data_IF_166495797175
#
_entry.id   IF_166495797175
#
_cell.length_a   1.000
_cell.length_b   1.000
_cell.length_c   1.000
_cell.angle_alpha   90.00
_cell.angle_beta   90.00
_cell.angle_gamma   90.00
#
_symmetry.space_group_name_H-M   'P 1'
#
loop_
_entity.id
_entity.type
_entity.pdbx_description
1 polymer ?
#
# COMPACT_ATOMS: atom_id res chain seq x y z
N UNK A 1 14.08 -3.46 15.54
CA UNK A 1 13.20 -3.32 15.00
C UNK A 1 13.45 -4.14 13.54
N UNK A 2 12.16 -4.64 13.15
CA UNK A 2 12.22 -4.98 11.83
C UNK A 2 12.89 -4.19 10.69
N UNK A 3 13.66 -4.46 9.46
CA UNK A 3 14.30 -3.77 8.69
C UNK A 3 13.32 -3.06 7.81
N UNK A 4 13.50 -1.62 8.36
CA UNK A 4 11.88 -1.22 7.00
C UNK A 4 12.68 -0.66 6.06
N UNK A 5 14.13 -1.34 5.50
CA UNK A 5 14.21 -1.18 4.29
C UNK A 5 14.09 -2.04 2.99
N UNK A 6 14.34 -3.25 4.29
CA UNK A 6 13.37 -4.37 3.65
C UNK A 6 12.02 -5.14 3.19
N UNK A 7 11.70 -4.30 4.30
CA UNK A 7 9.89 -4.06 4.09
C UNK A 7 9.84 -3.17 3.17
N UNK A 8 10.42 -1.86 3.33
CA UNK A 8 10.07 -1.09 1.75
C UNK A 8 10.28 -1.71 0.84
N UNK A 9 11.37 -2.32 0.07
CA UNK A 9 11.58 -2.80 -1.07
C UNK A 9 11.05 -3.34 -1.24
N UNK A 10 10.46 -4.62 -0.39
CA UNK A 10 9.42 -5.74 -0.79
C UNK A 10 7.96 -4.98 -1.28
N UNK A 11 7.35 -3.85 0.04
CA UNK A 11 6.30 -3.25 -0.94
C UNK A 11 6.45 -2.36 -2.63
N UNK A 12 7.82 -2.08 -2.59
CA UNK A 12 8.16 -1.16 -4.03
C UNK A 12 8.53 -1.89 -4.76
N UNK A 13 8.82 -3.30 -5.03
CA UNK A 13 8.68 -4.35 -5.71
C UNK A 13 7.60 -4.85 -5.81
N UNK A 14 6.71 -5.08 -5.13
CA UNK A 14 5.00 -5.06 -5.48
C UNK A 14 4.19 -4.23 -5.93
N UNK A 15 4.81 -2.77 -5.84
CA UNK A 15 3.88 -1.69 -6.46
C UNK A 15 4.02 -1.85 -7.72
N UNK A 16 5.35 -1.49 -8.18
CA UNK A 16 6.33 -1.35 -9.41
C UNK A 16 5.94 -2.85 -10.28
N UNK A 17 5.79 -4.24 -10.09
CA UNK A 17 5.05 -5.41 -10.39
C UNK A 17 3.74 -5.58 -10.63
N UNK A 18 3.36 -4.75 -9.92
CA UNK A 18 1.64 -4.68 -10.19
C UNK A 18 1.00 -3.30 -11.23
N UNK A 19 1.93 -3.03 -10.88
CA UNK A 19 1.45 -2.01 -12.43
C UNK A 19 2.03 -2.29 -13.84
N UNK A 20 2.75 -2.80 -13.99
CA UNK A 20 2.99 -3.69 -15.08
C UNK A 20 2.16 -4.99 -15.48
N UNK A 21 1.81 -5.70 -14.50
CA UNK A 21 0.42 -6.50 -14.40
C UNK A 21 -1.00 -5.72 -14.68
N UNK A 22 -1.03 -4.85 -14.24
CA UNK A 22 -2.68 -3.90 -14.27
C UNK A 22 -2.66 -3.10 -15.84
N UNK A 23 -1.60 -2.81 -16.56
CA UNK A 23 -1.20 -1.82 -17.85
C UNK A 23 -1.60 -3.14 -18.45
N UNK A 24 -0.92 -4.47 -18.19
CA UNK A 24 -0.86 -5.49 -19.59
C UNK A 24 -2.49 -5.68 -19.27
N UNK A 25 -2.64 -5.97 -18.34
CA UNK A 25 -4.66 -6.46 -17.94
C UNK A 25 -5.16 -5.11 -18.60
N UNK A 26 -5.45 -4.62 -18.69
CA UNK A 26 -5.94 -3.03 -18.88
C UNK A 26 -5.85 -3.37 -20.64
N UNK A 27 -4.54 -3.53 -21.53
CA UNK A 27 -4.47 -3.43 -22.90
C UNK A 27 -4.48 -4.85 -23.33
N UNK A 28 -4.50 -6.29 -22.53
CA UNK A 28 -4.84 -7.22 -23.74
C UNK A 28 -6.16 -8.16 -22.91
N UNK A 29 -6.67 -7.46 -21.62
CA UNK A 29 -7.82 -8.07 -21.49
C UNK A 29 -9.09 -7.54 -21.43
N UNK A 30 -9.39 -5.60 -21.31
CA UNK A 30 -10.16 -5.22 -21.60
C UNK A 30 -10.80 -4.68 -20.41
N UNK A 31 -10.05 -5.13 -19.19
CA UNK A 31 -10.77 -5.14 -17.68
C UNK A 31 -10.99 -3.67 -17.62
N UNK A 32 -12.38 -2.95 -17.04
CA UNK A 32 -12.42 -1.29 -16.94
C UNK A 32 -11.32 -1.46 -15.84
N UNK A 33 -10.53 0.02 -16.67
CA UNK A 33 -10.11 0.83 -15.38
C UNK A 33 -10.64 1.43 -14.12
N UNK A 34 -11.34 0.31 -13.21
CA UNK A 34 -11.58 1.20 -12.05
C UNK A 34 -10.42 1.51 -11.00
N UNK A 35 -11.34 2.43 -10.37
CA UNK A 35 -10.25 3.24 -9.15
C UNK A 35 -10.25 2.19 -7.78
N UNK A 36 -11.48 1.15 -7.82
CA UNK A 36 -11.78 0.26 -6.62
C UNK A 36 -10.40 -0.34 -6.42
N UNK A 37 -10.44 -1.19 -8.32
CA UNK A 37 -9.69 -2.15 -8.56
C UNK A 37 -7.73 -1.95 -8.15
N UNK A 38 -7.70 -0.44 -8.33
CA UNK A 38 -6.18 -0.13 -8.40
C UNK A 38 -5.82 0.46 -6.44
N UNK A 39 -6.75 0.66 -5.62
CA UNK A 39 -6.96 1.11 -4.30
C UNK A 39 -6.39 -0.44 -3.72
N UNK A 40 -7.28 -1.48 -4.38
CA UNK A 40 -7.45 -2.85 -3.75
C UNK A 40 -5.83 -3.31 -3.68
N UNK A 41 -5.56 -3.44 -4.65
CA UNK A 41 -4.46 -4.50 -5.73
C UNK A 41 -3.19 -3.39 -4.55
N UNK A 42 -2.95 -2.29 -4.86
CA UNK A 42 -2.49 -1.58 -4.47
C UNK A 42 -1.97 -1.72 -2.96
N UNK A 43 -2.92 -1.89 -2.00
CA UNK A 43 -3.03 -1.95 -0.67
C UNK A 43 -2.84 -3.13 -0.02
N UNK A 44 -3.22 -4.85 -0.59
CA UNK A 44 -3.25 -6.60 -0.16
C UNK A 44 -1.62 -6.58 0.14
N UNK A 45 -0.70 -5.75 -0.52
CA UNK A 45 0.75 -6.37 0.21
C UNK A 45 1.00 -5.70 1.27
N UNK A 46 -0.02 -5.19 2.03
CA UNK A 46 -0.05 -4.45 3.54
C UNK A 46 0.20 -5.76 4.08
N UNK A 47 -0.88 -6.74 4.14
CA UNK A 47 -1.09 -7.29 4.95
C UNK A 47 0.12 -8.53 5.17
N UNK A 48 0.74 -8.78 3.90
CA UNK A 48 2.09 -9.77 4.20
C UNK A 48 3.27 -8.67 4.64
N UNK A 49 3.57 -7.47 4.06
CA UNK A 49 3.70 -6.44 4.94
C UNK A 49 3.86 -6.60 6.19
N UNK A 50 2.89 -6.48 6.89
CA UNK A 50 2.41 -6.73 8.24
C UNK A 50 2.43 -7.77 9.41
N UNK A 51 2.63 -8.99 8.19
CA UNK A 51 2.81 -9.96 9.02
C UNK A 51 3.94 -10.49 9.25
N UNK A 52 4.91 -10.35 8.23
CA UNK A 52 6.21 -10.35 8.46
C UNK A 52 7.18 -8.92 9.25
N UNK A 53 6.46 -7.86 9.51
CA UNK A 53 6.92 -7.18 10.74
C UNK A 53 7.02 -7.48 11.90
N UNK A 54 5.61 -8.43 11.93
CA UNK A 54 5.04 -8.84 13.32
C UNK A 54 5.85 -9.98 13.56
N UNK A 55 6.02 -10.65 12.41
CA UNK A 55 6.96 -12.14 12.82
C UNK A 55 8.47 -11.61 12.78
N UNK A 56 9.18 -11.05 11.81
CA UNK A 56 10.67 -10.29 12.47
C UNK A 56 10.68 -8.78 13.54
N UNK A 57 9.96 -9.09 14.81
CA UNK A 57 9.93 -7.79 15.44
C UNK A 57 10.37 -9.01 16.41
N UNK A 58 11.74 -8.21 17.07
CA UNK A 58 12.12 -9.00 18.40
C UNK A 58 11.80 -8.33 19.62
N UNK A 59 10.49 -7.89 19.50
CA UNK A 59 10.07 -7.36 20.43
C UNK A 59 8.39 -6.79 20.16
N UNK A 60 7.47 -6.82 21.00
CA UNK A 60 6.38 -6.37 20.81
C UNK A 60 6.13 -4.98 19.89
N UNK A 61 5.32 -4.41 18.45
CA UNK A 61 5.39 -3.19 17.74
C UNK A 61 4.30 -2.98 18.37
N UNK A 62 4.59 -0.99 19.24
CA UNK A 62 3.38 -0.33 19.35
C UNK A 62 2.72 0.14 18.40
N UNK A 63 2.03 1.31 18.58
CA UNK A 63 1.32 1.46 17.65
C UNK A 63 1.66 2.78 16.66
N UNK A 64 3.08 3.55 17.41
CA UNK A 64 3.84 4.00 16.72
C UNK A 64 4.74 3.11 15.79
N UNK A 65 4.98 2.21 16.17
CA UNK A 65 5.88 1.46 14.93
C UNK A 65 5.08 1.13 13.67
N UNK A 66 3.86 0.68 14.19
CA UNK A 66 2.62 0.14 12.91
C UNK A 66 2.45 1.95 12.21
N UNK A 67 2.59 3.10 12.39
CA UNK A 67 2.28 4.42 12.40
C UNK A 67 3.41 4.33 11.24
N UNK A 68 4.75 3.99 11.59
CA UNK A 68 6.00 4.29 10.88
C UNK A 68 5.58 2.96 9.45
N UNK A 69 5.42 1.95 9.77
CA UNK A 69 5.39 0.84 8.67
C UNK A 69 4.19 1.86 7.96
N UNK A 70 3.18 1.99 8.06
CA UNK A 70 2.04 2.42 7.27
C UNK A 70 2.52 3.92 6.69
N UNK A 71 3.26 4.90 7.18
CA UNK A 71 3.57 6.27 6.90
C UNK A 71 3.99 6.02 5.06
N UNK A 72 5.66 4.81 5.88
CA UNK A 72 6.53 4.22 4.84
C UNK A 72 5.95 3.84 3.32
N UNK A 73 4.64 2.81 3.79
CA UNK A 73 3.91 2.53 2.70
C UNK A 73 3.27 3.92 1.69
N UNK A 74 2.40 4.31 2.48
CA UNK A 74 1.68 5.44 1.73
C UNK A 74 2.56 6.22 0.76
N UNK A 75 3.67 6.66 2.09
CA UNK A 75 4.42 7.50 0.84
C UNK A 75 4.93 7.17 -0.28
N UNK A 76 5.53 5.59 -0.46
CA UNK A 76 6.02 5.35 -1.27
C UNK A 76 4.73 5.23 -2.28
N UNK A 77 4.36 4.67 -1.60
CA UNK A 77 2.18 4.83 -2.53
C UNK A 77 2.16 6.45 -3.81
N UNK A 78 2.48 7.45 -2.78
CA UNK A 78 2.03 8.94 -3.10
C UNK A 78 3.62 9.07 -4.13
N UNK A 79 4.88 8.75 -3.38
CA UNK A 79 6.10 8.74 -4.49
C UNK A 79 5.77 8.74 -5.88
N UNK A 80 5.10 6.99 -5.94
CA UNK A 80 5.31 6.25 -7.58
C UNK A 80 3.64 6.83 -8.31
N UNK A 81 3.04 7.30 -7.64
CA UNK A 81 1.55 6.96 -8.45
C UNK A 81 1.09 8.81 -8.74
N UNK A 82 2.08 9.23 -7.46
CA UNK A 82 1.31 11.11 -7.71
C UNK A 82 2.95 11.67 -7.61
N UNK A 83 3.29 11.73 -7.09
CA UNK A 83 4.59 12.52 -7.17
C UNK A 83 5.23 11.98 -8.76
N UNK A 84 5.64 10.75 -8.81
CA UNK A 84 7.24 10.54 -10.28
C UNK A 84 5.87 11.47 -11.17
N UNK A 85 4.42 10.80 -11.43
CA UNK A 85 3.84 11.30 -12.87
C UNK A 85 3.63 12.91 -12.88
N UNK A 86 3.32 13.52 -11.88
CA UNK A 86 3.24 14.90 -11.61
C UNK A 86 4.46 15.60 -12.32
N UNK A 87 5.68 15.10 -11.69
CA UNK A 87 7.03 15.53 -12.26
C UNK A 87 7.65 15.42 -13.28
N UNK A 88 6.84 14.40 -14.24
CA UNK A 88 6.93 13.34 -15.47
C UNK A 88 6.12 13.99 -16.29
N UNK A 89 4.73 14.06 -16.62
CA UNK A 89 3.55 14.44 -17.19
C UNK A 89 3.35 15.50 -16.87
N UNK A 90 3.28 16.40 -17.52
CA UNK A 90 2.17 18.12 -17.83
C UNK A 90 1.08 18.09 -17.20
N UNK A 91 0.38 16.91 -17.72
CA UNK A 91 -1.37 16.67 -18.18
C UNK A 91 -1.61 16.29 -15.72
N UNK A 92 -0.86 15.78 -15.88
CA UNK A 92 -1.22 14.83 -14.34
C UNK A 92 -0.46 16.15 -13.66
N UNK A 93 0.23 17.20 -13.94
CA UNK A 93 0.08 18.34 -13.12
C UNK A 93 -0.34 18.91 -13.39
N UNK A 94 -1.37 19.85 -14.33
CA UNK A 94 -2.92 20.40 -14.46
C UNK A 94 -3.70 20.01 -14.57
N UNK A 95 -4.01 18.45 -13.84
CA UNK A 95 -4.90 18.21 -13.56
C UNK A 95 -4.92 18.21 -11.81
N UNK A 96 -3.94 18.14 -11.05
CA UNK A 96 -3.97 18.42 -9.69
C UNK A 96 -3.93 20.08 -9.63
N UNK A 97 -3.81 20.47 -10.62
CA UNK A 97 -3.94 21.88 -10.21
C UNK A 97 -5.37 22.62 -10.33
N UNK A 98 -6.48 21.94 -10.92
CA UNK A 98 -8.10 21.85 -11.14
C UNK A 98 -8.45 21.82 -9.48
N UNK A 99 -9.56 22.33 -9.29
CA UNK A 99 -10.34 21.64 -7.63
C UNK A 99 -10.64 20.35 -7.86
N UNK A 100 -11.69 20.31 -9.12
CA UNK A 100 -12.21 18.67 -9.30
C UNK A 100 -11.20 17.42 -9.38
N UNK A 101 -9.80 17.72 -10.41
CA UNK A 101 -8.93 16.89 -9.98
C UNK A 101 -8.17 16.36 -8.86
N UNK A 102 -7.91 17.72 -8.35
CA UNK A 102 -7.44 17.50 -6.48
C UNK A 102 -8.24 16.47 -5.71
N UNK A 103 -9.30 17.04 -5.83
CA UNK A 103 -10.65 16.30 -5.23
C UNK A 103 -10.49 14.73 -5.28
N UNK A 104 -10.81 14.29 -6.46
CA UNK A 104 -10.59 13.25 -7.24
C UNK A 104 -9.70 12.32 -5.94
N UNK A 105 -8.15 12.85 -7.02
CA UNK A 105 -6.71 12.45 -6.32
C UNK A 105 -7.06 12.54 -4.60
N UNK A 106 -7.35 13.45 -4.03
CA UNK A 106 -7.49 13.72 -2.79
C UNK A 106 -8.23 11.92 -2.67
N UNK A 107 -9.59 11.80 -2.75
CA UNK A 107 -10.52 10.94 -2.34
C UNK A 107 -9.40 9.55 -2.56
N UNK A 108 -8.83 9.41 -3.87
CA UNK A 108 -8.23 7.84 -3.70
C UNK A 108 -6.73 7.90 -3.12
N UNK A 109 -6.09 9.14 -2.34
CA UNK A 109 -4.96 8.75 -1.70
C UNK A 109 -5.86 8.64 -0.05
N UNK A 110 -6.90 9.12 0.08
CA UNK A 110 -7.52 8.86 0.81
C UNK A 110 -8.53 7.24 1.48
N UNK A 111 -8.69 6.63 0.35
CA UNK A 111 -9.47 5.25 0.59
C UNK A 111 -8.29 4.29 0.85
N UNK A 112 -6.84 4.69 -0.65
CA UNK A 112 -5.65 3.80 -0.45
C UNK A 112 -5.24 3.88 0.91
N UNK A 113 -5.53 4.95 1.25
CA UNK A 113 -4.18 5.66 2.93
C UNK A 113 -4.93 4.38 4.03
N UNK A 114 -6.44 4.41 3.85
CA UNK A 114 -7.52 3.49 4.62
C UNK A 114 -7.53 1.94 4.44
N UNK A 115 -7.17 1.34 3.08
CA UNK A 115 -7.38 0.32 3.01
C UNK A 115 -5.60 -0.22 3.38
N UNK A 116 -4.58 0.47 3.33
CA UNK A 116 -3.16 0.04 4.06
C UNK A 116 -3.44 -0.05 5.54
N UNK A 117 -3.99 0.59 6.04
CA UNK A 117 -4.12 0.44 7.47
C UNK A 117 -5.03 -0.81 7.56
N UNK A 118 -5.79 -1.02 7.14
CA UNK A 118 -7.03 -2.03 7.17
C UNK A 118 -6.20 -3.55 6.77
N UNK A 119 -5.58 -3.92 5.65
CA UNK A 119 -4.62 -4.37 5.39
C UNK A 119 -3.69 -4.43 6.12
N UNK A 120 -2.85 -3.61 6.62
CA UNK A 120 -1.60 -4.06 7.70
C UNK A 120 -2.10 -4.38 9.20
N UNK A 121 -3.48 -3.75 9.50
CA UNK A 121 -3.83 -4.50 10.65
C UNK A 121 -4.58 -6.21 10.47
N UNK A 122 -5.08 -6.23 9.59
CA UNK A 122 -5.75 -8.23 9.08
C UNK A 122 -3.93 -8.44 9.22
N UNK A 123 -2.87 -7.86 8.49
CA UNK A 123 -1.85 -9.12 8.31
C UNK A 123 -1.21 -8.88 9.88
N UNK A 124 -1.21 -7.76 10.86
CA UNK A 124 -1.07 -7.82 11.94
C UNK A 124 -1.37 -8.68 13.04
N UNK A 125 -2.94 -9.19 12.97
CA UNK A 125 -3.81 -10.03 13.57
C UNK A 125 -3.43 -11.58 12.69
N UNK A 126 -3.61 -11.57 12.17
CA UNK A 126 -2.88 -12.99 11.20
C UNK A 126 -1.61 -13.63 12.19
N UNK A 127 -0.84 -12.77 12.01
CA UNK A 127 0.47 -13.08 12.66
C UNK A 127 0.54 -13.25 14.34
N UNK A 128 -0.52 -13.00 15.07
CA UNK A 128 -0.82 -12.82 16.42
C UNK A 128 -1.73 -14.76 16.32
N UNK A 129 -2.21 -14.89 15.74
CA UNK A 129 -3.16 -15.72 15.53
C UNK A 129 -2.29 -16.95 15.55
N UNK A 130 -0.64 -16.84 14.73
CA UNK A 130 -0.44 -18.30 14.91
C UNK A 130 0.62 -18.33 15.80
N UNK A 131 0.68 -17.60 17.18
CA UNK A 131 1.37 -17.89 17.79
C UNK A 131 0.95 -19.46 18.76
N UNK A 132 2.21 -19.92 18.54
CA UNK A 132 2.11 -21.66 19.09
C UNK A 132 1.24 -21.19 20.84
N UNK A 133 0.68 -20.61 21.42
CA UNK A 133 0.07 -20.95 22.83
C UNK A 133 -1.64 -20.85 21.90
N UNK A 134 -2.00 -20.34 20.87
CA UNK A 134 -3.76 -20.32 20.52
C UNK A 134 -4.34 -21.39 20.42
N UNK A 135 -3.71 -22.67 20.09
CA UNK A 135 -4.50 -23.88 19.95
C UNK A 135 -4.96 -24.86 20.63
N UNK A 136 -4.86 -24.57 21.59
CA UNK A 136 -5.77 -24.83 22.76
C UNK A 136 -6.78 -24.56 23.30
N UNK A 137 -7.83 -23.51 22.60
CA UNK A 137 -9.06 -23.07 22.84
C UNK A 137 -10.05 -23.60 22.17
#
# INVERSE_FOLDING_TARGET
MPSLSALAARYLVWIVALRFVYAALISFAGIPNSLATGVILASVPAADVGMRAARSATRGLGLRDWGVIWAMMLGLYLLLNVVLPALLMPAIRAMLGDPAGLSNQAMLVGSTALMLALFLWIGRRAAGADAPGNRNG
#
